data_IF_418217003998
#
_entry.id   IF_418217003998
#
_cell.length_a   1.000
_cell.length_b   1.000
_cell.length_c   1.000
_cell.angle_alpha   90.00
_cell.angle_beta   90.00
_cell.angle_gamma   90.00
#
_symmetry.space_group_name_H-M   'P 1'
#
loop_
_entity.id
_entity.type
_entity.pdbx_description
1 polymer ?
#
# COMPACT_ATOMS: atom_id res chain seq x y z
N UNK A 1 22.66 15.03 -20.23
CA UNK A 1 21.84 13.97 -20.66
C UNK A 1 22.89 12.96 -21.38
N UNK A 2 23.96 13.61 -21.63
CA UNK A 2 25.04 12.95 -22.42
C UNK A 2 25.54 12.07 -21.33
N UNK A 3 26.60 13.02 -20.26
CA UNK A 3 27.15 12.48 -18.69
C UNK A 3 26.50 11.90 -18.15
N UNK A 4 24.90 11.84 -18.17
CA UNK A 4 24.42 10.43 -17.58
C UNK A 4 24.49 9.51 -18.40
N UNK A 5 24.10 9.46 -19.87
CA UNK A 5 23.78 8.17 -20.48
C UNK A 5 25.50 7.45 -20.24
N UNK A 6 26.68 8.19 -20.27
CA UNK A 6 27.69 7.86 -20.17
C UNK A 6 28.43 7.19 -18.84
N UNK A 7 27.30 7.95 -17.95
CA UNK A 7 28.14 7.23 -16.72
C UNK A 7 27.14 5.72 -16.17
N UNK A 8 25.68 5.95 -16.91
CA UNK A 8 25.11 4.64 -17.03
C UNK A 8 25.70 3.56 -17.75
N UNK A 9 26.22 3.81 -19.41
CA UNK A 9 26.62 2.37 -19.69
C UNK A 9 28.07 2.20 -19.47
N UNK A 10 28.43 2.76 -18.37
CA UNK A 10 30.14 2.34 -18.33
C UNK A 10 29.25 1.73 -17.08
N UNK A 11 28.64 1.70 -16.00
CA UNK A 11 27.90 1.14 -15.01
C UNK A 11 27.71 -0.26 -15.70
N UNK A 12 26.78 -0.71 -16.47
CA UNK A 12 26.25 -1.85 -17.04
C UNK A 12 27.88 -2.60 -17.50
N UNK A 13 29.09 -1.84 -18.12
CA UNK A 13 29.96 -2.28 -18.45
C UNK A 13 30.83 -3.09 -17.87
N UNK A 14 31.04 -2.27 -16.16
CA UNK A 14 31.91 -3.40 -15.35
C UNK A 14 33.10 -2.56 -14.75
N UNK A 15 33.38 -1.21 -15.83
CA UNK A 15 34.81 -0.73 -15.50
C UNK A 15 34.70 0.36 -14.33
N UNK A 16 35.13 0.21 -13.28
CA UNK A 16 35.38 0.55 -11.81
C UNK A 16 35.73 2.19 -12.41
N UNK A 17 35.43 3.40 -12.52
CA UNK A 17 36.01 4.29 -12.47
C UNK A 17 35.47 5.63 -11.64
N UNK A 18 36.13 6.07 -10.74
CA UNK A 18 35.96 6.74 -9.75
C UNK A 18 34.87 7.80 -9.94
N UNK A 19 35.23 8.37 -11.37
CA UNK A 19 34.43 9.98 -11.91
C UNK A 19 32.52 9.28 -11.55
N UNK A 20 32.09 8.18 -11.76
CA UNK A 20 30.74 8.14 -11.82
C UNK A 20 29.88 9.13 -10.99
N UNK A 21 30.30 8.79 -9.70
CA UNK A 21 29.26 10.24 -8.68
C UNK A 21 29.03 11.53 -9.02
N UNK A 22 30.46 11.99 -9.14
CA UNK A 22 30.52 12.98 -9.64
C UNK A 22 29.65 13.32 -11.10
N UNK A 23 30.05 12.45 -11.86
CA UNK A 23 29.02 12.77 -13.42
C UNK A 23 27.95 12.88 -13.03
N UNK A 24 27.18 11.96 -12.42
CA UNK A 24 25.72 11.89 -11.90
C UNK A 24 24.81 12.72 -11.80
N UNK A 25 26.03 13.69 -10.48
CA UNK A 25 25.81 14.69 -10.19
C UNK A 25 25.75 16.00 -10.95
N UNK A 26 26.92 16.01 -11.38
CA UNK A 26 26.82 17.02 -12.22
C UNK A 26 25.65 17.01 -13.64
N UNK A 27 25.16 15.76 -13.76
CA UNK A 27 24.65 15.82 -14.94
C UNK A 27 23.16 16.05 -14.33
N UNK A 28 22.99 15.76 -13.20
CA UNK A 28 21.63 16.39 -12.56
C UNK A 28 21.17 17.30 -11.98
N UNK A 29 22.43 18.24 -11.42
CA UNK A 29 22.54 19.48 -11.46
C UNK A 29 22.16 20.30 -12.54
N UNK A 30 23.26 20.10 -14.12
CA UNK A 30 23.08 19.98 -15.24
C UNK A 30 21.56 20.46 -15.89
N UNK A 31 20.79 19.25 -15.61
CA UNK A 31 19.37 18.99 -15.94
C UNK A 31 18.75 20.01 -15.02
N UNK A 32 18.38 19.94 -13.90
CA UNK A 32 18.04 21.22 -13.23
C UNK A 32 18.04 22.49 -13.61
N UNK A 33 19.34 23.13 -13.57
CA UNK A 33 19.76 24.04 -14.09
C UNK A 33 19.15 24.27 -15.54
N UNK A 34 19.47 23.96 -16.84
CA UNK A 34 18.62 23.32 -17.65
C UNK A 34 17.42 24.09 -17.95
N UNK A 35 16.67 23.22 -16.67
CA UNK A 35 14.82 23.82 -16.69
C UNK A 35 14.90 24.91 -16.24
N UNK A 36 15.65 25.40 -14.97
CA UNK A 36 15.23 26.84 -14.53
C UNK A 36 15.89 28.01 -15.11
N UNK A 37 16.97 27.98 -15.92
CA UNK A 37 17.44 28.91 -17.19
C UNK A 37 16.47 28.29 -18.47
N UNK A 38 15.32 27.79 -18.84
CA UNK A 38 15.06 27.59 -20.16
C UNK A 38 13.75 28.78 -20.26
N UNK A 39 13.59 29.37 -20.98
CA UNK A 39 12.81 30.78 -21.48
C UNK A 39 11.20 30.02 -21.57
N UNK A 40 10.34 30.34 -21.37
CA UNK A 40 8.87 30.58 -21.00
C UNK A 40 8.36 30.16 -22.24
N UNK A 41 8.78 29.03 -23.18
CA UNK A 41 8.02 28.44 -24.45
C UNK A 41 6.69 27.82 -24.40
N UNK A 42 5.99 27.54 -25.23
CA UNK A 42 4.66 27.80 -25.46
C UNK A 42 4.79 26.29 -24.72
N UNK A 43 5.59 25.22 -25.34
CA UNK A 43 5.65 24.02 -24.70
C UNK A 43 6.60 23.81 -23.72
N UNK A 44 6.69 24.74 -22.91
CA UNK A 44 7.69 24.62 -21.48
C UNK A 44 6.79 23.46 -20.62
N UNK A 45 5.96 23.92 -20.32
CA UNK A 45 4.66 22.95 -19.23
C UNK A 45 4.89 21.26 -19.74
N UNK A 46 4.59 20.99 -21.42
CA UNK A 46 4.78 19.47 -21.40
C UNK A 46 6.16 18.94 -20.96
N UNK A 47 7.17 19.83 -21.48
CA UNK A 47 8.25 19.09 -21.20
C UNK A 47 9.01 19.32 -19.94
N UNK A 48 8.53 20.41 -18.75
CA UNK A 48 8.60 20.05 -17.39
C UNK A 48 8.01 18.57 -16.60
N UNK A 49 6.68 18.88 -17.30
CA UNK A 49 5.77 17.56 -16.78
C UNK A 49 6.25 16.60 -17.22
N UNK A 50 6.68 16.26 -18.15
CA UNK A 50 7.58 15.36 -18.58
C UNK A 50 8.32 14.71 -18.13
N UNK A 51 9.70 15.51 -17.61
CA UNK A 51 10.77 15.28 -16.76
C UNK A 51 10.88 15.08 -15.79
N UNK A 52 9.20 15.37 -15.25
CA UNK A 52 9.13 14.80 -13.65
C UNK A 52 8.56 13.76 -13.16
N UNK A 53 7.90 13.67 -14.12
CA UNK A 53 6.84 11.92 -14.35
C UNK A 53 7.43 10.69 -14.57
N UNK A 54 8.92 11.07 -16.02
CA UNK A 54 9.48 10.57 -16.70
C UNK A 54 10.03 8.95 -15.16
N UNK A 55 11.38 9.43 -14.55
CA UNK A 55 11.52 8.96 -13.91
C UNK A 55 10.45 7.88 -12.88
N UNK A 56 9.84 8.52 -12.35
CA UNK A 56 8.52 7.98 -11.73
C UNK A 56 7.76 7.19 -12.46
N UNK A 57 7.49 6.84 -13.59
CA UNK A 57 6.89 6.33 -14.53
C UNK A 57 7.88 5.14 -15.13
N UNK A 58 9.25 5.41 -15.27
CA UNK A 58 10.93 4.52 -16.11
C UNK A 58 10.67 3.70 -14.48
N UNK A 59 10.40 4.08 -13.73
CA UNK A 59 10.65 3.35 -12.40
C UNK A 59 9.46 2.16 -12.65
N UNK A 60 8.31 2.97 -12.12
CA UNK A 60 6.79 1.92 -12.18
C UNK A 60 6.98 1.18 -13.37
N UNK A 61 7.61 1.35 -14.75
CA UNK A 61 7.34 0.48 -15.96
C UNK A 61 8.58 -0.39 -15.77
N UNK A 62 9.80 -0.47 -15.30
CA UNK A 62 10.58 -1.55 -14.75
C UNK A 62 10.47 -2.55 -13.30
N UNK A 63 9.91 -1.89 -12.75
CA UNK A 63 9.44 -2.48 -10.94
C UNK A 63 8.37 -3.38 -11.28
N UNK A 64 7.35 -2.75 -12.18
CA UNK A 64 5.61 -2.92 -11.74
C UNK A 64 5.48 -4.00 -13.13
N UNK A 65 5.45 -3.37 -14.49
CA UNK A 65 4.84 -3.24 -15.58
C UNK A 65 5.21 -4.91 -15.78
N UNK A 66 6.98 -4.65 -16.10
CA UNK A 66 7.98 -5.17 -16.79
C UNK A 66 7.86 -6.98 -16.32
N UNK A 67 7.36 -7.15 -14.75
CA UNK A 67 7.71 -8.29 -13.83
C UNK A 67 6.31 -8.91 -14.32
N UNK A 68 5.35 -7.82 -14.24
CA UNK A 68 3.98 -8.29 -14.24
C UNK A 68 3.70 -8.78 -15.72
N UNK A 69 4.01 -8.33 -16.56
CA UNK A 69 3.98 -8.89 -18.26
C UNK A 69 4.97 -9.99 -18.31
N UNK A 70 5.70 -10.30 -17.89
CA UNK A 70 6.82 -11.58 -18.12
C UNK A 70 6.32 -12.44 -16.83
N UNK A 71 5.52 -12.59 -15.51
CA UNK A 71 4.68 -13.25 -14.94
C UNK A 71 3.37 -13.59 -15.48
N UNK A 72 2.70 -12.79 -16.10
CA UNK A 72 1.50 -13.30 -17.05
C UNK A 72 2.07 -13.99 -17.97
N UNK A 73 3.18 -13.74 -18.95
CA UNK A 73 3.82 -14.56 -19.96
C UNK A 73 4.18 -16.26 -19.39
N UNK A 74 5.14 -16.17 -18.37
CA UNK A 74 5.50 -17.05 -17.31
C UNK A 74 4.27 -18.48 -17.25
N UNK A 75 3.21 -17.81 -16.77
CA UNK A 75 1.80 -18.39 -16.08
C UNK A 75 1.50 -19.65 -17.69
N UNK A 76 1.81 -19.38 -18.65
CA UNK A 76 1.41 -19.66 -19.77
C UNK A 76 2.56 -20.85 -20.35
N UNK A 77 3.42 -20.83 -19.31
CA UNK A 77 4.79 -21.88 -19.88
C UNK A 77 4.80 -22.86 -18.81
N UNK A 78 5.84 -23.63 -18.99
CA UNK A 78 6.44 -24.75 -17.92
C UNK A 78 7.38 -24.54 -17.05
N UNK A 79 7.75 -23.03 -17.13
CA UNK A 79 8.73 -22.01 -16.06
C UNK A 79 8.70 -23.09 -14.85
N UNK A 80 10.31 -23.44 -14.22
CA UNK A 80 10.38 -23.77 -12.86
C UNK A 80 10.81 -22.96 -12.00
N UNK A 81 11.16 -21.84 -12.59
CA UNK A 81 12.04 -20.79 -11.24
C UNK A 81 13.02 -20.65 -12.12
N UNK A 82 13.99 -21.82 -13.15
CA UNK A 82 15.47 -21.61 -13.51
C UNK A 82 15.10 -21.77 -15.12
N UNK A 83 14.43 -23.04 -15.81
CA UNK A 83 14.21 -22.64 -16.98
C UNK A 83 12.91 -22.90 -17.29
N UNK A 84 12.26 -22.87 -18.71
CA UNK A 84 11.36 -22.89 -19.45
C UNK A 84 11.57 -23.79 -20.46
N UNK A 85 10.62 -24.94 -20.22
CA UNK A 85 11.15 -25.68 -21.69
C UNK A 85 10.01 -26.00 -22.80
N UNK A 86 8.67 -25.38 -22.29
CA UNK A 86 7.53 -25.41 -23.32
C UNK A 86 6.62 -24.31 -23.12
N UNK A 87 5.70 -24.58 -24.12
CA UNK A 87 4.29 -23.25 -23.95
C UNK A 87 3.26 -24.34 -23.42
N UNK A 88 2.88 -24.44 -22.39
CA UNK A 88 1.67 -25.14 -21.64
C UNK A 88 0.13 -24.87 -22.13
N UNK A 89 0.04 -23.07 -22.58
CA UNK A 89 -1.26 -22.79 -22.73
C UNK A 89 -1.60 -22.96 -20.89
N UNK A 90 -3.30 -23.22 -20.97
CA UNK A 90 -4.02 -23.04 -19.96
C UNK A 90 -3.62 -23.94 -19.04
N UNK A 91 -3.04 -25.10 -19.20
CA UNK A 91 -2.62 -26.33 -18.31
C UNK A 91 -2.50 -26.03 -16.43
N UNK A 92 -1.19 -25.03 -16.14
CA UNK A 92 -0.87 -24.46 -15.02
C UNK A 92 -2.44 -23.88 -14.30
N UNK A 93 -3.57 -23.20 -15.39
CA UNK A 93 -4.53 -22.67 -14.46
C UNK A 93 -6.13 -23.44 -14.42
N UNK A 94 -5.22 -24.98 -15.08
CA UNK A 94 -6.84 -26.00 -14.73
C UNK A 94 -6.37 -27.07 -13.71
N UNK A 95 -4.55 -27.33 -13.23
CA UNK A 95 -4.18 -27.80 -12.21
C UNK A 95 -4.42 -27.14 -11.43
N UNK A 96 -4.35 -25.74 -11.26
CA UNK A 96 -4.50 -24.51 -9.71
C UNK A 96 -5.82 -24.58 -9.46
N UNK A 97 -6.79 -24.70 -9.91
CA UNK A 97 -8.65 -24.82 -10.40
C UNK A 97 -8.76 -25.99 -9.58
N UNK A 98 -8.48 -27.33 -10.04
CA UNK A 98 -8.34 -28.87 -9.28
C UNK A 98 -7.96 -28.88 -8.33
N UNK A 99 -6.94 -27.94 -7.82
CA UNK A 99 -6.32 -28.25 -6.45
C UNK A 99 -7.50 -28.11 -5.42
N UNK A 100 -7.68 -28.77 -4.24
CA UNK A 100 -8.60 -28.30 -3.32
C UNK A 100 -8.00 -27.45 -2.55
N UNK A 101 -7.13 -27.61 -2.07
CA UNK A 101 -5.77 -26.85 -1.36
C UNK A 101 -6.01 -25.16 -1.96
N UNK A 102 -5.85 -25.06 -2.93
CA UNK A 102 -6.00 -23.96 -3.57
C UNK A 102 -7.52 -22.85 -3.34
N UNK A 103 -8.49 -23.72 -3.94
CA UNK A 103 -10.20 -23.64 -3.98
C UNK A 103 -9.81 -22.83 -2.03
N UNK A 104 -9.89 -23.87 -1.53
CA UNK A 104 -9.58 -23.58 -0.14
C UNK A 104 -9.52 -22.19 0.28
N UNK A 105 -8.36 -22.32 -0.15
CA UNK A 105 -7.50 -20.75 0.48
C UNK A 105 -7.72 -19.61 -0.33
N UNK A 106 -8.77 -19.97 -1.39
CA UNK A 106 -9.36 -18.66 -2.02
C UNK A 106 -10.99 -18.06 -1.61
N UNK A 107 -11.44 -19.11 -0.87
CA UNK A 107 -12.89 -19.16 -0.15
C UNK A 107 -12.31 -18.02 1.18
N UNK A 108 -11.21 -19.17 1.74
CA UNK A 108 -10.81 -18.21 2.97
C UNK A 108 -10.28 -16.78 2.79
N UNK A 109 -9.69 -16.15 1.67
CA UNK A 109 -8.77 -14.82 1.00
C UNK A 109 -9.78 -13.94 1.42
N UNK A 110 -11.23 -14.69 0.55
CA UNK A 110 -12.30 -13.90 0.01
C UNK A 110 -13.09 -13.44 1.12
N UNK A 111 -13.21 -14.25 2.32
CA UNK A 111 -14.17 -14.59 3.50
C UNK A 111 -13.59 -13.32 4.60
N UNK A 112 -12.10 -13.38 4.22
CA UNK A 112 -10.92 -12.54 4.90
C UNK A 112 -11.19 -10.87 4.52
N UNK A 113 -11.00 -10.76 3.27
CA UNK A 113 -11.51 -9.70 2.85
C UNK A 113 -12.75 -9.26 2.99
N UNK A 114 -13.68 -9.99 2.90
CA UNK A 114 -15.04 -9.23 3.03
C UNK A 114 -15.62 -8.73 4.59
N UNK A 115 -14.92 -9.66 5.42
CA UNK A 115 -14.75 -9.53 6.92
C UNK A 115 -13.98 -8.13 7.45
N UNK A 116 -12.58 -8.09 6.82
CA UNK A 116 -12.13 -6.80 7.22
C UNK A 116 -12.54 -5.51 6.54
N UNK A 117 -13.15 -5.71 5.23
CA UNK A 117 -13.44 -4.51 4.46
C UNK A 117 -14.89 -4.48 5.23
N UNK A 118 -15.99 -4.67 5.59
CA UNK A 118 -16.89 -4.29 6.46
C UNK A 118 -16.54 -3.80 7.96
N UNK A 119 -15.61 -4.44 8.31
CA UNK A 119 -15.42 -4.51 10.34
C UNK A 119 -14.36 -3.51 10.49
N UNK A 120 -13.71 -2.90 9.51
CA UNK A 120 -12.65 -1.80 9.73
C UNK A 120 -13.45 -0.50 9.34
N UNK A 121 -14.86 -0.52 7.59
CA UNK A 121 -14.75 0.47 7.94
C UNK A 121 -16.20 0.51 8.83
N UNK A 122 -16.91 0.05 9.45
CA UNK A 122 -17.69 0.41 10.66
C UNK A 122 -16.59 0.73 11.84
N UNK A 123 -15.88 0.26 12.47
CA UNK A 123 -14.97 0.72 13.62
C UNK A 123 -14.81 2.08 12.95
N UNK A 124 -13.77 1.97 11.84
CA UNK A 124 -13.14 3.63 11.46
C UNK A 124 -14.16 4.50 11.68
N UNK A 125 -15.36 4.65 10.71
CA UNK A 125 -16.37 4.82 11.30
C UNK A 125 -16.90 5.63 11.99
N UNK A 126 -17.57 5.18 13.45
CA UNK A 126 -17.51 5.31 14.68
C UNK A 126 -16.59 5.91 15.27
N UNK A 127 -15.48 5.80 14.75
CA UNK A 127 -13.63 6.18 15.83
C UNK A 127 -14.15 8.13 14.82
N UNK A 128 -14.53 8.07 13.54
CA UNK A 128 -14.44 9.28 12.71
C UNK A 128 -15.65 10.37 13.71
N UNK A 129 -16.93 9.37 13.92
CA UNK A 129 -18.09 10.58 14.07
C UNK A 129 -17.69 10.48 15.44
N UNK A 130 -16.78 10.05 16.43
CA UNK A 130 -16.40 10.20 18.05
C UNK A 130 -15.33 11.73 17.78
N UNK A 131 -14.14 11.43 16.54
CA UNK A 131 -13.12 12.74 16.49
C UNK A 131 -13.93 13.97 15.78
N UNK A 132 -15.17 13.61 15.31
CA UNK A 132 -15.94 14.95 14.72
C UNK A 132 -16.64 15.70 16.02
N UNK A 133 -17.16 14.96 16.84
CA UNK A 133 -17.84 15.76 17.98
C UNK A 133 -17.39 17.19 18.93
N UNK A 134 -17.95 17.52 19.83
CA UNK A 134 -17.08 18.22 20.12
C UNK A 134 -16.12 18.22 21.55
N UNK A 135 -15.88 17.29 21.72
CA UNK A 135 -15.09 16.64 22.73
C UNK A 135 -13.53 17.54 22.17
N UNK A 136 -12.89 17.93 24.23
CA UNK A 136 -11.43 18.64 23.86
C UNK A 136 -10.60 16.94 23.79
N UNK A 137 -9.53 17.15 23.56
CA UNK A 137 -8.57 16.64 23.18
C UNK A 137 -8.68 15.64 22.02
N UNK A 138 -9.53 15.51 20.79
CA UNK A 138 -9.93 14.74 19.84
C UNK A 138 -8.67 14.96 18.92
N UNK A 139 -7.64 16.07 18.91
CA UNK A 139 -6.51 15.93 18.23
C UNK A 139 -5.38 14.33 18.24
N UNK A 140 -5.64 14.68 20.05
CA UNK A 140 -4.35 13.76 20.59
C UNK A 140 -4.93 12.10 20.39
N UNK A 141 -6.49 11.99 20.24
CA UNK A 141 -6.89 10.88 19.96
C UNK A 141 -6.64 9.97 18.63
N UNK A 142 -7.07 11.46 17.29
CA UNK A 142 -6.91 10.88 16.02
C UNK A 142 -5.50 11.04 15.88
N UNK A 143 -4.22 11.27 16.54
CA UNK A 143 -3.08 11.18 16.12
C UNK A 143 -2.70 9.48 16.55
N UNK A 144 -3.45 9.08 18.16
CA UNK A 144 -3.05 7.51 19.04
C UNK A 144 -3.26 6.65 18.18
N UNK A 145 -4.71 6.47 17.28
CA UNK A 145 -5.24 5.78 16.36
C UNK A 145 -4.70 5.61 14.52
N UNK A 146 -4.26 6.36 14.82
CA UNK A 146 -3.29 6.73 13.67
C UNK A 146 -1.88 6.20 14.01
N UNK A 147 -1.26 6.24 14.83
CA UNK A 147 -0.02 5.33 14.98
C UNK A 147 0.06 4.51 14.53
N UNK A 148 -0.63 2.91 14.68
CA UNK A 148 -0.14 1.81 14.69
C UNK A 148 -0.51 1.19 13.10
N UNK A 149 -0.98 2.51 12.09
CA UNK A 149 -0.85 2.48 10.77
C UNK A 149 0.87 2.67 10.07
N UNK A 150 1.33 3.46 10.99
CA UNK A 150 3.10 3.93 10.58
C UNK A 150 4.23 3.18 11.31
N UNK A 151 3.75 1.84 11.93
CA UNK A 151 4.51 0.13 12.15
C UNK A 151 4.58 -0.60 11.16
N UNK A 152 5.79 -0.50 10.92
CA UNK A 152 6.58 -1.57 9.91
C UNK A 152 5.61 -2.90 10.13
N UNK A 153 5.10 -3.59 8.70
CA UNK A 153 4.28 -4.76 8.70
C UNK A 153 5.50 -5.97 9.55
N UNK A 154 6.77 -6.14 9.65
CA UNK A 154 7.46 -7.14 10.29
C UNK A 154 7.42 -6.95 11.57
N UNK A 155 7.90 -5.64 12.00
CA UNK A 155 7.87 -5.29 13.21
C UNK A 155 6.48 -5.90 14.00
N UNK A 156 5.55 -5.18 13.43
CA UNK A 156 4.22 -5.32 14.07
C UNK A 156 3.61 -6.73 14.00
N UNK A 157 3.85 -7.77 13.01
CA UNK A 157 3.71 -9.56 13.19
C UNK A 157 5.02 -9.73 14.35
N UNK A 158 5.82 -9.57 14.76
CA UNK A 158 7.13 -9.84 16.06
C UNK A 158 6.05 -9.64 17.52
N UNK A 159 5.83 -8.33 17.01
CA UNK A 159 5.07 -7.67 18.47
C UNK A 159 3.79 -8.82 18.57
N UNK A 160 2.80 -8.80 17.56
CA UNK A 160 1.63 -9.72 18.21
C UNK A 160 1.97 -10.88 18.36
N UNK A 161 3.22 -11.31 17.77
CA UNK A 161 3.33 -12.74 17.39
C UNK A 161 3.66 -12.96 19.42
N UNK A 162 4.40 -12.07 19.98
CA UNK A 162 4.59 -11.90 21.38
C UNK A 162 3.30 -11.95 22.35
N UNK A 163 2.52 -10.54 21.81
CA UNK A 163 1.29 -10.91 22.93
C UNK A 163 0.29 -11.98 22.53
N UNK A 164 0.38 -12.24 21.51
CA UNK A 164 -0.34 -13.81 21.46
C UNK A 164 0.05 -14.76 22.38
N UNK A 165 1.44 -15.14 21.79
CA UNK A 165 1.87 -16.41 22.44
C UNK A 165 2.64 -16.47 24.17
N UNK A 166 2.53 -15.20 24.48
CA UNK A 166 3.35 -14.80 25.53
C UNK A 166 2.64 -13.74 26.90
N UNK A 167 1.78 -12.96 25.90
CA UNK A 167 0.63 -12.01 27.16
C UNK A 167 -0.24 -12.32 27.12
N UNK A 168 -1.39 -12.98 26.35
CA UNK A 168 -2.73 -13.26 26.33
C UNK A 168 -2.47 -14.78 26.86
N UNK A 169 -1.87 -15.93 26.80
CA UNK A 169 -1.39 -17.25 27.23
C UNK A 169 -1.58 -17.13 29.00
N UNK A 170 -0.51 -15.92 29.34
CA UNK A 170 -0.86 -16.07 31.04
C UNK A 170 -1.50 -15.38 31.37
N UNK A 171 -1.80 -14.48 30.54
CA UNK A 171 -3.57 -13.56 31.48
C UNK A 171 -4.78 -14.48 31.21
N UNK A 172 -4.62 -15.82 30.48
CA UNK A 172 -5.85 -16.20 30.15
C UNK A 172 -6.05 -18.02 30.55
N UNK A 173 -4.70 -18.48 31.38
CA UNK A 173 -4.06 -19.52 31.39
C UNK A 173 -4.60 -20.66 29.99
N UNK A 174 -5.06 -20.26 28.69
CA UNK A 174 -5.25 -20.57 27.88
C UNK A 174 -4.17 -21.09 26.52
N UNK A 175 -4.64 -21.56 25.77
CA UNK A 175 -3.77 -21.81 24.54
C UNK A 175 -3.41 -20.49 23.45
N UNK A 176 -2.38 -20.57 22.75
CA UNK A 176 -2.31 -19.63 22.22
C UNK A 176 -3.39 -19.30 21.05
N UNK A 177 -3.84 -18.41 20.65
CA UNK A 177 -5.06 -17.55 19.38
C UNK A 177 -4.53 -18.47 18.19
N UNK A 178 -2.74 -18.17 18.30
CA UNK A 178 -2.49 -18.59 17.14
C UNK A 178 -2.41 -20.47 16.43
N UNK A 179 -2.35 -21.24 17.70
CA UNK A 179 -2.53 -22.68 17.74
C UNK A 179 -3.49 -23.29 16.74
N UNK A 180 -5.14 -22.77 16.51
CA UNK A 180 -5.30 -23.01 15.49
C UNK A 180 -5.84 -22.10 14.53
N UNK A 181 -6.28 -22.73 13.57
CA UNK A 181 -7.01 -22.12 12.07
C UNK A 181 -8.12 -21.42 12.73
N UNK A 182 -9.11 -21.16 13.14
CA UNK A 182 -10.14 -20.57 13.43
C UNK A 182 -9.70 -19.33 14.48
N UNK A 183 -9.52 -19.62 15.16
CA UNK A 183 -8.63 -18.58 16.30
C UNK A 183 -7.37 -17.66 16.05
N UNK A 184 -6.31 -18.19 14.74
CA UNK A 184 -5.74 -17.23 14.13
C UNK A 184 -6.26 -16.68 13.31
N UNK A 185 -7.39 -17.14 12.07
CA UNK A 185 -7.87 -15.98 11.47
C UNK A 185 -8.69 -14.41 12.39
N UNK A 186 -9.33 -14.98 13.67
CA UNK A 186 -10.20 -13.67 14.51
C UNK A 186 -8.85 -13.20 15.12
N UNK A 187 -7.55 -13.50 15.17
CA UNK A 187 -6.63 -12.94 15.88
C UNK A 187 -6.12 -12.27 14.94
N UNK A 188 -6.18 -12.38 13.73
CA UNK A 188 -5.67 -11.34 12.39
C UNK A 188 -6.25 -10.53 11.59
N UNK A 189 -7.81 -10.88 12.22
CA UNK A 189 -8.72 -9.57 11.96
C UNK A 189 -8.81 -8.62 13.07
N UNK A 190 -8.27 -8.89 14.31
CA UNK A 190 -8.50 -7.76 14.86
C UNK A 190 -7.21 -7.46 14.69
N UNK A 191 -5.72 -7.75 14.91
CA UNK A 191 -4.62 -6.73 14.23
C UNK A 191 -4.94 -5.91 13.21
N UNK A 192 -5.48 -6.18 11.99
CA UNK A 192 -5.82 -5.39 10.97
C UNK A 192 -6.67 -4.45 11.37
N UNK A 193 -7.81 -4.81 12.07
CA UNK A 193 -8.71 -3.29 12.50
C UNK A 193 -7.64 -2.63 13.04
N UNK A 194 -7.27 -3.02 14.31
CA UNK A 194 -6.53 -2.09 14.97
C UNK A 194 -5.62 -1.74 13.87
N UNK A 195 -4.91 -1.91 12.98
CA UNK A 195 -4.17 -1.07 12.31
C UNK A 195 -4.61 -0.56 11.51
N UNK A 196 -5.65 -0.64 10.74
CA UNK A 196 -6.11 0.19 9.68
C UNK A 196 -7.03 1.33 10.10
N UNK A 197 -7.99 0.88 10.80
CA UNK A 197 -9.05 1.38 10.88
C UNK A 197 -8.80 3.23 11.80
N UNK A 198 -7.83 3.60 12.20
CA UNK A 198 -7.43 4.92 12.89
C UNK A 198 -6.59 5.21 11.26
N UNK A 199 -6.21 4.66 9.89
CA UNK A 199 -5.84 5.76 8.98
C UNK A 199 -7.53 5.74 8.14
N UNK A 200 -8.38 4.81 7.89
CA UNK A 200 -9.40 4.93 7.53
C UNK A 200 -10.33 6.03 8.30
N UNK A 201 -10.32 5.97 9.14
CA UNK A 201 -11.18 7.27 10.10
C UNK A 201 -10.71 8.10 10.23
N UNK A 202 -9.69 8.47 9.64
CA UNK A 202 -8.73 10.11 8.97
C UNK A 202 -9.96 10.55 7.74
N UNK A 203 -9.85 9.42 6.90
CA UNK A 203 -10.86 9.67 5.51
C UNK A 203 -12.35 9.83 5.85
N UNK A 204 -12.85 9.54 6.85
CA UNK A 204 -13.98 9.69 6.97
C UNK A 204 -13.88 10.76 7.66
N UNK A 205 -12.66 11.08 8.78
CA UNK A 205 -13.10 12.86 9.52
C UNK A 205 -13.18 14.02 7.89
N UNK A 206 -12.18 13.76 7.04
CA UNK A 206 -12.12 14.82 6.33
C UNK A 206 -13.20 14.59 5.21
N UNK A 207 -14.18 13.69 5.52
CA UNK A 207 -15.20 13.56 4.76
C UNK A 207 -16.16 14.14 4.95
N UNK A 208 -16.09 14.17 6.30
CA UNK A 208 -17.14 14.55 7.47
C UNK A 208 -17.03 16.00 7.39
N UNK A 209 -15.97 16.74 7.67
CA UNK A 209 -15.41 18.18 8.28
C UNK A 209 -15.40 19.28 6.98
N UNK A 210 -15.84 18.34 5.53
CA UNK A 210 -15.86 18.87 4.53
C UNK A 210 -17.45 19.90 3.86
N UNK A 211 -18.55 18.59 4.82
CA UNK A 211 -19.65 19.29 4.60
C UNK A 211 -20.26 20.53 5.15
N UNK A 212 -20.57 21.51 4.09
CA UNK A 212 -20.36 22.86 4.20
C UNK A 212 -21.98 23.33 5.29
N UNK A 213 -21.54 23.93 6.26
CA UNK A 213 -22.51 24.54 7.17
C UNK A 213 -23.93 24.50 6.68
N UNK A 214 -24.22 25.72 5.68
CA UNK A 214 -25.27 25.99 4.56
C UNK A 214 -26.07 24.71 4.50
N UNK A 215 -25.51 23.16 3.77
CA UNK A 215 -26.22 21.75 3.75
C UNK A 215 -26.54 21.84 4.94
N UNK A 216 -25.87 22.05 5.76
CA UNK A 216 -26.60 21.34 6.96
C UNK A 216 -27.75 22.17 7.82
N UNK A 217 -26.93 23.46 7.68
CA UNK A 217 -28.77 24.47 8.36
C UNK A 217 -30.15 23.61 7.27
N UNK A 218 -30.01 24.09 6.30
CA UNK A 218 -30.52 23.43 5.14
C UNK A 218 -32.00 22.24 5.35
N UNK A 219 -30.62 21.13 5.80
CA UNK A 219 -30.92 20.05 6.46
C UNK A 219 -32.09 19.88 7.41
N UNK A 220 -31.69 20.77 8.35
CA UNK A 220 -32.22 20.89 10.05
C UNK A 220 -33.63 21.49 9.55
N UNK A 221 -33.69 22.88 8.35
CA UNK A 221 -35.34 23.35 8.07
C UNK A 221 -35.65 22.34 7.33
N UNK A 222 -35.42 21.44 6.49
CA UNK A 222 -36.18 20.13 5.88
C UNK A 222 -36.64 19.05 6.63
N UNK A 223 -36.35 19.28 8.38
CA UNK A 223 -36.86 18.59 9.05
C UNK A 223 -35.91 17.61 9.35
N UNK A 224 -34.75 17.29 8.88
CA UNK A 224 -33.95 16.15 9.48
C UNK A 224 -33.41 16.40 11.01
N UNK A 225 -33.43 15.59 11.47
CA UNK A 225 -33.26 15.16 13.27
C UNK A 225 -31.82 14.23 13.33
N UNK A 226 -31.12 15.07 14.78
CA UNK A 226 -29.17 14.10 14.22
C UNK A 226 -29.78 12.94 15.31
N UNK A 227 -29.84 12.11 14.33
CA UNK A 227 -29.91 10.67 14.78
C UNK A 227 -28.82 10.63 15.86
#
# INVERSE_FOLDING_TARGET
IILLAAALIQDISGSGAGWRGPALIIGAIGILLGMYLFPTLKHHRSIVNFIFVFPLLFTFVVTVIIPLCLGVFYSFTDWNGIKMTGFVGFTNYKAMFNEPSFLWSLIITILFVVLNMVLVNVVAFMLALLCTSKVKGLSFFRASYFLPNLIGGIVLGYVWQFVFNNVLIKMTNNISLLSKTNTAMMAIIVVYIWQYAGYIMLIYVTGLTQVPKDVLEASQIDGANAV
#
